data_IF_301505764529
#
_entry.id   IF_301505764529
#
_cell.length_a   1.000
_cell.length_b   1.000
_cell.length_c   1.000
_cell.angle_alpha   90.00
_cell.angle_beta   90.00
_cell.angle_gamma   90.00
#
_symmetry.space_group_name_H-M   'P 1'
#
loop_
_entity.id
_entity.type
_entity.pdbx_description
1 polymer ?
#
# COMPACT_ATOMS: atom_id res chain seq x y z
N UNK A 1 20.75 11.14 5.67
CA UNK A 1 19.43 11.57 6.15
C UNK A 1 18.75 11.08 7.35
N UNK A 2 19.80 9.81 7.50
CA UNK A 2 19.48 9.58 9.19
C UNK A 2 18.06 8.47 9.18
N UNK A 3 17.29 8.80 7.75
CA UNK A 3 15.96 7.76 8.14
C UNK A 3 16.13 6.70 7.99
N UNK A 4 15.25 5.79 9.05
CA UNK A 4 15.12 4.50 8.47
C UNK A 4 13.77 4.67 7.04
N UNK A 5 14.28 3.47 6.09
CA UNK A 5 13.40 3.77 5.09
C UNK A 5 12.88 2.62 4.61
N UNK A 6 11.19 2.11 4.58
CA UNK A 6 10.34 1.29 4.56
C UNK A 6 9.54 1.78 3.00
N UNK A 7 9.71 0.50 2.38
CA UNK A 7 8.76 0.30 1.07
C UNK A 7 7.95 -0.99 1.26
N UNK A 8 6.34 -0.53 1.28
CA UNK A 8 5.63 -1.23 1.22
C UNK A 8 4.78 -1.43 -0.77
N UNK A 9 5.26 -2.39 -0.75
CA UNK A 9 4.67 -2.59 -2.38
C UNK A 9 3.41 -3.20 -2.72
N UNK A 10 2.72 -3.18 -3.47
CA UNK A 10 1.43 -3.36 -4.05
C UNK A 10 1.50 -4.05 -5.39
N UNK A 11 2.01 -3.37 -6.63
CA UNK A 11 2.14 -3.72 -7.67
C UNK A 11 3.70 -4.50 -8.31
N UNK A 12 3.28 -5.28 -9.34
CA UNK A 12 4.32 -6.19 -9.69
C UNK A 12 5.49 -6.05 -9.67
N UNK A 13 5.84 -4.55 -9.82
CA UNK A 13 7.29 -3.54 -9.85
C UNK A 13 8.07 -3.65 -8.35
N UNK A 14 7.15 -4.08 -7.65
CA UNK A 14 7.22 -4.36 -6.26
C UNK A 14 7.75 -6.13 -5.81
N UNK A 15 7.47 -6.57 -6.60
CA UNK A 15 7.14 -8.09 -5.70
C UNK A 15 9.14 -9.00 -5.74
N UNK A 16 9.96 -7.70 -6.12
CA UNK A 16 11.32 -8.09 -5.91
C UNK A 16 11.58 -10.14 -6.79
N UNK A 17 10.54 -10.62 -7.90
CA UNK A 17 11.39 -11.31 -8.45
C UNK A 17 12.18 -11.60 -9.26
N UNK A 18 12.26 -10.06 -10.42
CA UNK A 18 12.54 -9.82 -11.30
C UNK A 18 12.99 -8.61 -11.35
N UNK A 19 14.11 -8.37 -11.97
CA UNK A 19 14.99 -7.51 -11.85
C UNK A 19 14.76 -6.27 -11.55
N UNK A 20 14.21 -6.16 -13.01
CA UNK A 20 13.06 -4.36 -12.95
C UNK A 20 12.00 -4.03 -11.70
N UNK A 21 11.37 -5.33 -10.94
CA UNK A 21 10.69 -5.74 -9.84
C UNK A 21 11.41 -5.43 -8.52
N UNK A 22 12.97 -5.12 -8.63
CA UNK A 22 13.80 -5.06 -7.78
C UNK A 22 14.38 -3.60 -7.36
N UNK A 23 14.33 -3.18 -8.45
CA UNK A 23 15.26 -1.54 -8.03
C UNK A 23 14.74 -0.53 -7.10
N UNK A 24 13.73 -0.32 -7.27
CA UNK A 24 12.74 0.90 -6.87
C UNK A 24 13.15 0.07 -5.07
N UNK A 25 12.51 -1.37 -4.68
CA UNK A 25 12.22 -1.63 -3.40
C UNK A 25 14.09 -1.66 -2.84
N UNK A 26 15.27 -1.81 -3.79
CA UNK A 26 16.46 -1.82 -3.52
C UNK A 26 17.44 -0.66 -2.88
N UNK A 27 16.27 0.46 -2.92
CA UNK A 27 16.70 1.59 -2.78
C UNK A 27 16.05 2.24 -0.98
N UNK A 28 15.36 1.23 -0.76
CA UNK A 28 14.74 1.44 0.77
C UNK A 28 15.44 0.19 1.82
N UNK A 29 16.31 0.47 3.01
CA UNK A 29 16.34 -0.23 3.75
C UNK A 29 15.63 -1.23 4.60
N UNK A 30 14.39 -1.42 4.09
CA UNK A 30 13.54 -2.56 4.08
C UNK A 30 12.39 -2.31 3.15
N UNK A 31 12.10 -3.36 2.41
CA UNK A 31 11.27 -3.73 1.35
C UNK A 31 10.26 -5.01 1.63
N UNK A 32 8.92 -4.46 1.78
CA UNK A 32 7.90 -5.71 1.97
C UNK A 32 7.07 -6.02 0.81
N UNK A 33 6.93 -6.96 0.36
CA UNK A 33 5.56 -7.24 -0.79
C UNK A 33 5.81 -8.75 -0.24
N UNK A 34 3.81 -8.96 -0.35
CA UNK A 34 3.81 -10.39 -0.08
C UNK A 34 1.95 -10.58 -1.01
N UNK A 35 1.69 -11.57 -1.72
CA UNK A 35 0.68 -11.61 -2.14
C UNK A 35 -0.64 -11.17 -2.02
N UNK A 36 -0.80 -11.12 -0.46
CA UNK A 36 -1.62 -10.21 0.21
C UNK A 36 -1.58 -8.49 -0.27
N UNK A 37 -0.64 -7.81 -0.75
CA UNK A 37 -0.81 -6.53 -0.94
C UNK A 37 -0.90 -6.69 -2.31
N UNK A 38 -1.46 -7.13 -3.05
CA UNK A 38 -1.05 -7.44 -4.44
C UNK A 38 -2.42 -7.08 -4.96
N UNK A 39 -2.28 -6.47 -6.70
CA UNK A 39 -3.50 -6.20 -7.44
C UNK A 39 -4.76 -7.01 -7.22
N UNK A 40 -4.16 -8.55 -6.89
CA UNK A 40 -5.11 -9.82 -7.39
C UNK A 40 -6.29 -10.19 -5.49
N UNK A 41 -5.85 -9.13 -4.68
CA UNK A 41 -6.34 -8.99 -3.17
C UNK A 41 -7.44 -8.14 -2.87
N UNK A 42 -8.36 -8.69 -2.55
CA UNK A 42 -9.27 -7.50 -2.07
C UNK A 42 -9.07 -6.63 -1.18
N UNK A 43 -8.22 -7.27 0.05
CA UNK A 43 -7.98 -6.94 0.68
C UNK A 43 -6.36 -6.43 0.58
N UNK A 44 -6.08 -5.87 0.06
CA UNK A 44 -4.54 -5.27 -0.48
C UNK A 44 -4.40 -4.36 0.63
N UNK A 45 -5.06 -3.13 0.18
CA UNK A 45 -4.78 -2.09 1.10
C UNK A 45 -4.92 -2.04 2.30
N UNK A 46 -5.76 -2.96 3.22
CA UNK A 46 -5.80 -3.61 4.64
C UNK A 46 -4.62 -4.03 5.43
N UNK A 47 -4.00 -5.07 4.38
CA UNK A 47 -3.29 -5.68 4.66
C UNK A 47 -1.59 -4.81 4.59
N UNK A 48 -1.85 -4.32 3.88
CA UNK A 48 -0.26 -2.98 3.76
C UNK A 48 -0.56 -1.98 5.17
N UNK A 49 -1.84 -1.80 5.39
CA UNK A 49 -1.99 -1.06 6.46
C UNK A 49 -1.35 -1.72 7.62
N UNK A 50 -2.19 -2.82 7.82
CA UNK A 50 -1.66 -3.32 9.41
C UNK A 50 -0.08 -3.97 9.27
N UNK A 51 0.70 -3.83 7.93
CA UNK A 51 1.80 -4.20 8.31
C UNK A 51 3.03 -2.97 8.38
N UNK A 52 2.71 -1.80 8.01
CA UNK A 52 2.56 -0.24 9.06
C UNK A 52 2.54 -0.19 10.25
N UNK A 53 1.33 -0.49 10.71
CA UNK A 53 1.24 -0.47 11.79
C UNK A 53 2.20 -0.83 12.94
N UNK A 54 2.94 -2.80 12.29
CA UNK A 54 3.43 -3.86 12.72
C UNK A 54 4.71 -2.69 12.75
N UNK A 55 5.44 -2.22 11.42
CA UNK A 55 6.41 -1.76 10.96
C UNK A 55 6.70 -0.51 12.28
N UNK A 56 5.76 0.79 12.57
CA UNK A 56 5.87 1.54 13.48
C UNK A 56 5.80 1.15 14.47
N UNK A 57 4.73 0.02 15.22
CA UNK A 57 5.06 -0.60 16.68
C UNK A 57 6.66 -0.98 16.87
N UNK A 58 7.55 -1.46 16.07
CA UNK A 58 8.72 -2.09 16.45
C UNK A 58 9.74 -1.22 16.07
N UNK A 59 9.82 -0.20 15.60
CA UNK A 59 10.70 0.98 15.50
C UNK A 59 11.05 1.49 16.58
N UNK A 60 12.65 1.34 17.07
CA UNK A 60 12.86 2.23 17.99
C UNK A 60 12.71 3.93 18.44
N UNK A 61 12.37 4.21 19.00
CA UNK A 61 11.80 5.55 19.52
C UNK A 61 12.75 6.97 18.49
N UNK A 62 14.55 6.22 18.59
CA UNK A 62 15.37 6.93 18.61
C UNK A 62 15.28 7.60 16.85
N UNK A 63 14.65 6.32 15.63
CA UNK A 63 15.01 6.52 14.67
C UNK A 63 14.05 7.16 14.21
N UNK A 64 13.84 7.87 13.06
CA UNK A 64 13.09 8.56 12.20
C UNK A 64 12.69 7.65 11.09
N UNK A 65 11.64 7.35 10.48
CA UNK A 65 10.48 6.77 9.54
C UNK A 65 10.32 7.85 8.51
N UNK A 66 10.57 6.95 7.04
CA UNK A 66 10.30 7.04 5.84
C UNK A 66 9.49 5.97 5.40
N UNK A 67 8.35 6.00 4.97
CA UNK A 67 7.35 5.14 5.05
C UNK A 67 6.98 5.29 3.19
N UNK A 68 7.20 4.60 2.71
CA UNK A 68 6.81 4.60 1.07
C UNK A 68 5.36 3.42 0.96
N UNK A 69 4.24 3.76 0.97
CA UNK A 69 3.25 2.77 0.35
C UNK A 69 2.83 2.78 -1.40
N UNK A 70 2.91 1.95 -1.96
CA UNK A 70 2.21 1.86 -3.30
C UNK A 70 0.85 0.93 -3.17
N UNK A 71 -0.32 2.08 -3.30
CA UNK A 71 -1.80 1.42 -2.78
C UNK A 71 -1.92 1.12 -4.49
N UNK A 72 -2.49 -0.44 -4.59
CA UNK A 72 -2.53 -1.92 -5.47
C UNK A 72 -4.31 -1.17 -5.86
N UNK A 73 -4.92 -1.57 -4.96
CA UNK A 73 -6.61 -1.60 -5.04
C UNK A 73 -7.39 -0.78 -5.77
N UNK A 74 -7.08 0.36 -6.93
CA UNK A 74 -7.63 0.55 -7.63
C UNK A 74 -7.16 0.35 -8.91
N UNK A 75 -5.80 -0.81 -9.53
CA UNK A 75 -5.31 -0.77 -10.33
C UNK A 75 -6.06 -2.32 -10.78
N UNK A 76 -6.38 -2.75 -11.95
CA UNK A 76 -7.41 -4.14 -12.55
C UNK A 76 -6.30 -5.21 -11.64
N UNK A 77 -6.96 -5.98 -11.48
CA UNK A 77 -8.55 -6.17 -11.02
C UNK A 77 -9.39 -5.54 -9.93
N UNK A 78 -10.11 -4.99 -10.04
CA UNK A 78 -11.48 -3.80 -8.78
C UNK A 78 -12.60 -4.32 -8.67
N UNK A 79 -13.25 -5.26 -9.77
CA UNK A 79 -14.23 -5.89 -9.44
C UNK A 79 -14.61 -6.10 -8.68
N UNK A 80 -13.64 -7.41 -7.91
CA UNK A 80 -13.97 -7.81 -6.63
C UNK A 80 -14.30 -6.51 -5.03
N UNK A 81 -14.44 -5.28 -5.22
CA UNK A 81 -15.04 -4.83 -4.25
C UNK A 81 -16.28 -4.42 -4.35
N UNK A 82 -16.66 -4.74 -5.42
CA UNK A 82 -18.49 -4.51 -5.77
C UNK A 82 -19.01 -5.86 -5.54
N UNK A 83 -19.85 -5.70 -4.37
CA UNK A 83 -21.13 -6.75 -3.32
C UNK A 83 -21.35 -7.74 -4.68
N UNK A 84 -21.11 -8.83 -4.86
CA UNK A 84 -21.55 -10.41 -5.78
C UNK A 84 -20.63 -9.75 -6.91
N UNK A 85 -20.03 -8.88 -7.43
CA UNK A 85 -19.06 -9.17 -8.66
C UNK A 85 -18.31 -10.02 -8.39
N UNK A 86 -17.96 -10.47 -10.27
CA UNK A 86 -16.96 -11.84 -9.98
C UNK A 86 -16.10 -11.13 -11.13
N UNK A 87 -15.24 -12.43 -11.73
CA UNK A 87 -14.65 -12.44 -13.25
C UNK A 87 -15.04 -11.87 -14.29
N UNK A 88 -15.92 -12.50 -14.04
CA UNK A 88 -16.97 -12.46 -15.73
C UNK A 88 -18.02 -10.88 -16.09
N UNK A 89 -18.11 -10.04 -14.23
CA UNK A 89 -18.27 -8.89 -14.99
C UNK A 89 -17.18 -7.82 -15.24
N UNK A 90 -16.04 -8.05 -14.36
CA UNK A 90 -14.94 -7.05 -14.97
C UNK A 90 -15.09 -5.82 -14.35
N UNK A 91 -14.08 -4.94 -14.57
CA UNK A 91 -14.07 -3.94 -13.87
C UNK A 91 -14.78 -2.66 -14.71
N UNK A 92 -15.56 -1.92 -14.03
CA UNK A 92 -16.39 -1.19 -14.31
C UNK A 92 -16.34 0.54 -13.55
N UNK A 93 -17.01 1.39 -13.92
CA UNK A 93 -16.67 2.10 -13.44
C UNK A 93 -17.47 2.66 -11.39
N UNK A 94 -18.18 1.83 -11.45
CA UNK A 94 -18.63 1.61 -10.14
C UNK A 94 -17.66 0.92 -9.27
N UNK A 95 -17.32 -0.14 -10.19
CA UNK A 95 -16.48 -0.87 -9.05
C UNK A 95 -14.99 -0.66 -8.52
N UNK A 96 -14.55 0.81 -9.40
CA UNK A 96 -13.10 1.81 -9.37
C UNK A 96 -14.41 2.65 -8.78
N UNK A 97 -15.30 2.71 -8.36
CA UNK A 97 -15.70 4.09 -7.29
C UNK A 97 -15.43 2.94 -5.69
N UNK A 98 -15.84 1.87 -5.91
CA UNK A 98 -15.95 1.14 -4.72
C UNK A 98 -14.60 0.83 -4.08
N UNK A 99 -13.59 0.40 -4.80
CA UNK A 99 -12.12 0.41 -4.76
C UNK A 99 -11.38 1.61 -3.97
N UNK A 100 -11.95 3.43 -4.52
CA UNK A 100 -11.44 4.23 -4.02
C UNK A 100 -12.53 4.32 -2.49
N UNK A 101 -13.59 3.86 -2.12
CA UNK A 101 -14.03 4.03 -0.82
C UNK A 101 -13.52 2.98 0.06
N UNK A 102 -13.01 1.66 -0.57
CA UNK A 102 -12.22 0.81 -0.29
C UNK A 102 -10.82 1.48 0.52
N UNK A 103 -10.48 2.16 0.14
CA UNK A 103 -8.87 3.05 -0.19
C UNK A 103 -8.82 3.94 1.19
N UNK A 104 -9.99 4.88 0.80
CA UNK A 104 -10.52 5.57 2.05
C UNK A 104 -10.73 5.50 3.26
N UNK A 105 -11.43 4.02 3.54
CA UNK A 105 -12.04 3.64 4.48
C UNK A 105 -10.75 3.21 5.29
N UNK A 106 -9.48 3.20 4.65
CA UNK A 106 -8.66 2.47 5.32
C UNK A 106 -7.49 3.67 5.96
N UNK A 107 -7.35 5.04 4.92
CA UNK A 107 -6.18 5.91 4.64
C UNK A 107 -6.06 6.52 5.92
N UNK A 108 -7.04 6.84 6.96
CA UNK A 108 -7.20 7.02 8.63
C UNK A 108 -6.47 6.21 9.34
N UNK A 109 -6.12 4.91 9.03
CA UNK A 109 -5.51 4.01 9.84
C UNK A 109 -4.00 4.04 9.53
N UNK A 110 -3.71 4.35 8.48
CA UNK A 110 -2.41 4.86 8.33
C UNK A 110 -1.71 6.07 8.33
N UNK A 111 -2.68 7.22 8.34
CA UNK A 111 -2.57 8.42 8.45
C UNK A 111 -1.91 8.52 9.72
N UNK A 112 -3.16 8.05 11.15
CA UNK A 112 -2.68 7.73 12.60
C UNK A 112 -1.62 6.89 12.85
N UNK A 113 -1.14 5.92 12.45
CA UNK A 113 -0.05 5.26 12.39
C UNK A 113 1.58 6.07 12.37
N UNK A 114 1.00 6.29 11.32
CA UNK A 114 2.06 7.43 10.51
C UNK A 114 2.64 8.24 11.70
N UNK A 115 1.83 8.90 11.95
CA UNK A 115 1.89 9.82 12.83
C UNK A 115 1.76 9.85 13.84
N UNK A 116 1.30 8.30 14.49
CA UNK A 116 1.38 8.19 16.17
C UNK A 116 3.04 8.39 17.21
N UNK A 117 3.95 8.29 16.61
CA UNK A 117 5.16 8.66 17.08
C UNK A 117 5.66 10.13 17.01
N UNK A 118 5.45 10.77 16.28
CA UNK A 118 6.35 12.06 15.44
C UNK A 118 5.00 12.87 14.69
N UNK A 119 4.95 14.19 14.64
CA UNK A 119 4.32 15.15 13.39
C UNK A 119 5.31 14.95 11.69
N UNK A 120 3.92 13.84 11.32
CA UNK A 120 4.19 13.68 10.18
C UNK A 120 4.02 14.50 8.84
N UNK A 121 4.73 14.46 7.80
CA UNK A 121 4.31 15.18 6.78
C UNK A 121 3.76 13.82 5.83
N UNK A 122 2.79 13.98 5.22
CA UNK A 122 1.98 12.98 4.30
C UNK A 122 2.08 13.59 2.87
N UNK A 123 2.72 12.94 1.80
CA UNK A 123 2.43 13.28 0.33
C UNK A 123 1.81 11.95 -0.39
N UNK A 124 0.48 12.41 -0.62
CA UNK A 124 -0.64 11.70 -1.25
C UNK A 124 -1.01 11.98 -2.92
N UNK A 125 -0.55 11.05 -3.91
CA UNK A 125 -0.24 11.22 -5.24
C UNK A 125 -1.14 9.99 -6.30
N UNK A 126 -0.95 9.96 -7.08
CA UNK A 126 -1.52 8.84 -8.02
C UNK A 126 -0.06 8.95 -9.07
N UNK A 127 0.26 8.11 -9.39
CA UNK A 127 1.09 8.25 -10.74
C UNK A 127 0.69 8.20 -11.98
N UNK A 128 -0.42 7.90 -12.33
CA UNK A 128 -1.52 8.16 -13.00
C UNK A 128 -3.04 8.13 -12.86
N UNK A 129 -3.45 8.10 -14.17
CA UNK A 129 -5.54 8.32 -14.06
C UNK A 129 -6.07 7.48 -14.69
#
# INVERSE_FOLDING_TARGET
AGYHTVCLGGVGFFNQRAALGSVLPSLFAMAHWEPGFGVTSPTSFEAQVAKAEEIVARLPHERTLFLFVNVSALHQPNWHHLPGADAAHGDTRESHAAALEYVDRHMGRLLAAASSRRPCFAIVCSDHG
#
